data_IF_240450629767
#
_entry.id   IF_240450629767
#
_cell.length_a   1.000
_cell.length_b   1.000
_cell.length_c   1.000
_cell.angle_alpha   90.00
_cell.angle_beta   90.00
_cell.angle_gamma   90.00
#
_symmetry.space_group_name_H-M   'P 1'
#
loop_
_entity.id
_entity.type
_entity.pdbx_description
1 polymer ?
#
# COMPACT_ATOMS: atom_id res chain seq x y z
N UNK A 1 -31.90 -5.53 -9.13
CA UNK A 1 -31.26 -6.92 -8.87
C UNK A 1 -31.99 -7.58 -7.86
N UNK A 2 -31.95 -9.21 -8.44
CA UNK A 2 -32.98 -9.42 -6.72
C UNK A 2 -31.79 -10.08 -5.42
N UNK A 3 -31.28 -9.24 -4.44
CA UNK A 3 -30.51 -9.40 -3.64
C UNK A 3 -31.09 -10.45 -2.53
N UNK A 4 -31.77 -11.11 -2.48
CA UNK A 4 -32.48 -12.15 -2.09
C UNK A 4 -31.90 -13.45 -2.31
N UNK A 5 -32.19 -13.71 -4.06
CA UNK A 5 -31.87 -14.55 -4.94
C UNK A 5 -30.09 -14.58 -5.02
N UNK A 6 -29.51 -13.27 -4.51
CA UNK A 6 -27.61 -13.17 -4.59
C UNK A 6 -26.89 -13.52 -3.28
N UNK A 7 -27.65 -13.54 -1.70
CA UNK A 7 -27.45 -13.95 -0.41
C UNK A 7 -28.05 -15.64 -0.06
N UNK A 8 -28.41 -16.04 -1.48
CA UNK A 8 -28.96 -17.96 -1.64
C UNK A 8 -27.51 -18.23 -1.85
N UNK A 9 -26.92 -17.60 -2.29
CA UNK A 9 -25.79 -18.17 -2.97
C UNK A 9 -24.34 -18.26 -1.91
N UNK A 10 -23.63 -19.19 -2.14
CA UNK A 10 -22.56 -19.65 -1.35
C UNK A 10 -21.60 -18.55 -1.05
N UNK A 11 -20.75 -18.28 0.17
CA UNK A 11 -19.70 -17.26 -0.03
C UNK A 11 -18.90 -17.37 -1.04
N UNK A 12 -18.33 -18.25 -1.29
CA UNK A 12 -17.19 -17.98 -2.10
C UNK A 12 -17.47 -17.52 -3.21
N UNK A 13 -18.78 -17.82 -4.08
CA UNK A 13 -19.33 -17.12 -5.30
C UNK A 13 -19.39 -15.45 -5.07
N UNK A 14 -19.35 -15.18 -4.11
CA UNK A 14 -19.96 -13.84 -3.19
C UNK A 14 -18.57 -12.97 -2.96
N UNK A 15 -17.59 -13.59 -2.70
CA UNK A 15 -16.68 -13.26 -2.31
C UNK A 15 -15.58 -12.76 -3.85
N UNK A 16 -15.98 -13.83 -4.37
CA UNK A 16 -15.13 -13.97 -5.91
C UNK A 16 -16.06 -12.27 -7.07
N UNK A 17 -17.39 -12.60 -6.56
CA UNK A 17 -18.21 -11.26 -7.26
C UNK A 17 -17.67 -9.80 -6.66
N UNK A 18 -17.51 -9.81 -5.46
CA UNK A 18 -17.16 -8.43 -4.59
C UNK A 18 -15.46 -8.13 -4.81
N UNK A 19 -14.53 -9.16 -4.90
CA UNK A 19 -13.01 -8.74 -5.15
C UNK A 19 -13.05 -8.16 -6.79
N UNK A 20 -14.13 -9.12 -7.47
CA UNK A 20 -14.54 -8.39 -9.18
C UNK A 20 -14.97 -6.95 -8.96
N UNK A 21 -15.66 -6.58 -7.89
CA UNK A 21 -16.74 -5.16 -7.55
C UNK A 21 -15.09 -4.45 -7.16
N UNK A 22 -14.43 -4.33 -6.23
CA UNK A 22 -12.91 -3.77 -5.95
C UNK A 22 -13.91 -2.58 -5.56
N UNK A 23 -14.31 -2.91 -4.60
CA UNK A 23 -15.04 -1.85 -3.35
C UNK A 23 -16.12 -0.38 -3.99
N UNK A 24 -16.10 -0.84 -5.58
CA UNK A 24 -16.80 -0.04 -6.54
C UNK A 24 -18.51 0.12 -6.08
N UNK A 25 -19.13 0.43 -4.47
CA UNK A 25 -20.17 0.27 -4.48
C UNK A 25 -21.01 1.11 -5.03
N UNK A 26 -21.17 1.93 -5.80
CA UNK A 26 -21.77 3.05 -6.03
C UNK A 26 -21.56 3.42 -7.82
N UNK A 27 -22.39 3.40 -8.61
CA UNK A 27 -22.29 3.69 -10.09
C UNK A 27 -21.29 5.01 -10.61
N UNK A 28 -21.17 5.76 -9.64
CA UNK A 28 -20.28 7.01 -9.26
C UNK A 28 -18.88 6.71 -9.19
N UNK A 29 -17.75 7.41 -9.66
CA UNK A 29 -16.49 7.18 -9.79
C UNK A 29 -16.06 8.40 -10.29
N UNK A 30 -14.97 9.47 -9.35
CA UNK A 30 -14.30 10.54 -10.28
C UNK A 30 -13.53 9.64 -11.52
N UNK A 31 -13.42 10.79 -12.69
CA UNK A 31 -13.07 10.05 -13.71
C UNK A 31 -11.33 9.47 -13.38
N UNK A 32 -10.97 8.50 -13.86
CA UNK A 32 -9.51 8.44 -13.75
C UNK A 32 -8.87 8.74 -14.16
N UNK A 33 -7.93 9.47 -13.72
CA UNK A 33 -6.67 10.48 -13.72
C UNK A 33 -6.21 10.46 -15.20
N UNK A 34 -6.07 9.68 -15.44
CA UNK A 34 -5.42 9.23 -16.76
C UNK A 34 -6.06 9.74 -18.18
N UNK A 35 -7.69 9.69 -17.74
CA UNK A 35 -8.28 10.58 -19.03
C UNK A 35 -8.68 12.10 -18.80
N UNK A 36 -8.60 12.40 -17.82
CA UNK A 36 -8.07 13.74 -17.39
C UNK A 36 -6.75 14.27 -18.25
N UNK A 37 -5.65 13.25 -18.01
CA UNK A 37 -4.67 13.93 -18.97
C UNK A 37 -4.81 13.88 -20.35
N UNK A 38 -5.66 12.56 -20.67
CA UNK A 38 -4.95 11.96 -22.51
C UNK A 38 -6.17 12.60 -23.16
N UNK A 39 -7.21 12.77 -22.38
CA UNK A 39 -8.60 13.43 -23.79
C UNK A 39 -8.11 14.78 -23.61
N UNK A 40 -8.63 14.91 -25.61
CA UNK A 40 -8.25 16.30 -25.56
C UNK A 40 -9.23 17.67 -25.63
N UNK A 41 -9.81 17.00 -24.74
CA UNK A 41 -11.44 17.68 -24.29
C UNK A 41 -11.73 18.00 -22.61
N UNK A 42 -10.90 18.54 -22.06
CA UNK A 42 -11.55 18.95 -20.70
C UNK A 42 -12.73 19.05 -20.40
N UNK A 43 -13.44 18.38 -20.16
CA UNK A 43 -14.71 18.26 -19.30
C UNK A 43 -15.27 19.40 -18.34
N UNK A 44 -15.30 20.39 -18.83
CA UNK A 44 -15.67 21.48 -17.50
C UNK A 44 -17.27 21.43 -17.11
N UNK A 45 -17.48 21.12 -16.05
CA UNK A 45 -18.91 20.95 -15.28
C UNK A 45 -19.36 22.67 -16.30
N UNK A 46 -20.85 22.39 -16.74
CA UNK A 46 -21.12 23.90 -17.44
C UNK A 46 -21.68 24.42 -16.18
N UNK A 47 -21.29 25.92 -16.29
CA UNK A 47 -21.01 26.65 -15.45
C UNK A 47 -22.10 27.08 -14.36
N UNK A 48 -23.62 26.51 -14.82
CA UNK A 48 -24.83 26.36 -14.05
C UNK A 48 -25.91 25.23 -14.43
N UNK A 49 -24.95 23.83 -14.06
CA UNK A 49 -26.52 22.82 -14.16
C UNK A 49 -27.39 23.19 -12.66
N UNK A 50 -28.20 23.53 -13.10
CA UNK A 50 -29.48 24.50 -12.51
C UNK A 50 -29.56 22.69 -11.49
N UNK A 51 -29.06 22.65 -10.17
CA UNK A 51 -29.57 22.00 -9.11
C UNK A 51 -30.68 22.10 -9.07
N UNK A 52 -31.26 20.08 -8.82
CA UNK A 52 -32.93 20.41 -8.70
C UNK A 52 -33.03 20.49 -6.99
N UNK A 53 -34.36 21.13 -7.00
CA UNK A 53 -34.60 21.73 -5.20
C UNK A 53 -34.23 20.36 -4.30
N UNK A 54 -34.26 19.49 -4.65
CA UNK A 54 -33.97 18.26 -3.67
C UNK A 54 -32.19 18.26 -3.76
N UNK A 55 -31.50 18.25 -4.55
CA UNK A 55 -30.23 18.59 -4.51
C UNK A 55 -29.92 19.86 -3.62
N UNK A 56 -30.60 20.82 -3.80
CA UNK A 56 -29.85 22.22 -3.37
C UNK A 56 -30.20 21.79 -2.29
N UNK A 57 -31.58 21.69 -1.45
CA UNK A 57 -31.48 21.02 0.34
C UNK A 57 -30.34 20.27 0.50
N UNK A 58 -30.26 18.84 0.18
CA UNK A 58 -29.08 17.55 0.36
C UNK A 58 -27.61 18.47 0.81
N UNK A 59 -27.18 19.02 -0.42
CA UNK A 59 -26.31 19.85 -0.60
C UNK A 59 -26.16 21.17 0.77
N UNK A 60 -27.23 22.12 0.52
CA UNK A 60 -27.09 22.76 1.91
C UNK A 60 -27.35 22.13 3.68
N UNK A 61 -27.27 21.05 3.59
CA UNK A 61 -27.42 20.79 4.92
C UNK A 61 -25.94 19.46 5.16
N UNK A 62 -25.54 19.03 4.14
CA UNK A 62 -24.86 17.41 3.96
C UNK A 62 -23.30 18.19 3.46
N UNK A 63 -23.23 18.97 2.80
CA UNK A 63 -21.82 19.57 2.00
C UNK A 63 -20.74 19.77 3.26
N UNK A 64 -20.83 20.84 4.00
CA UNK A 64 -20.23 20.72 5.22
C UNK A 64 -19.72 19.73 5.87
N UNK A 65 -20.52 18.54 6.15
CA UNK A 65 -20.29 17.16 6.57
C UNK A 65 -19.28 16.75 6.23
N UNK A 66 -19.62 16.26 4.79
CA UNK A 66 -18.56 15.75 4.29
C UNK A 66 -17.57 16.37 3.05
N UNK A 67 -17.60 17.71 2.80
CA UNK A 67 -16.80 18.70 2.63
C UNK A 67 -15.35 17.77 2.58
N UNK A 68 -15.08 17.67 4.43
CA UNK A 68 -13.08 17.23 4.56
C UNK A 68 -12.78 15.74 3.25
N UNK A 69 -13.52 15.35 3.24
CA UNK A 69 -13.46 13.74 2.07
C UNK A 69 -13.80 14.22 1.12
N UNK A 70 -14.53 15.23 0.38
CA UNK A 70 -15.23 15.14 -0.94
C UNK A 70 -14.80 16.30 -1.52
N UNK A 71 -14.08 17.70 -0.94
CA UNK A 71 -14.38 18.60 -1.61
C UNK A 71 -13.43 18.65 -3.11
N UNK A 72 -11.94 17.82 -3.11
CA UNK A 72 -11.37 17.60 -3.72
C UNK A 72 -11.96 17.17 -5.18
N UNK A 73 -13.43 16.93 -5.47
CA UNK A 73 -13.83 16.09 -6.21
C UNK A 73 -14.89 17.48 -6.53
N UNK A 74 -14.56 18.81 -6.10
CA UNK A 74 -15.25 19.78 -6.28
C UNK A 74 -15.23 20.50 -7.65
N UNK A 75 -14.43 20.05 -8.46
CA UNK A 75 -14.22 20.27 -10.03
C UNK A 75 -15.69 19.68 -10.94
N UNK A 76 -16.14 18.63 -10.26
CA UNK A 76 -17.67 17.84 -10.83
C UNK A 76 -18.12 18.01 -9.91
N UNK A 77 -19.31 19.28 -9.73
CA UNK A 77 -20.46 19.55 -9.01
C UNK A 77 -21.26 18.29 -9.03
N UNK A 78 -21.65 18.08 -10.58
CA UNK A 78 -22.89 16.78 -10.44
C UNK A 78 -22.29 15.68 -9.97
N UNK A 79 -21.00 15.03 -9.88
CA UNK A 79 -20.77 13.84 -8.81
C UNK A 79 -20.88 14.15 -7.47
N UNK A 80 -20.29 14.89 -7.23
CA UNK A 80 -20.71 15.60 -5.56
C UNK A 80 -22.58 15.35 -5.49
N UNK A 81 -23.02 15.78 -6.34
CA UNK A 81 -24.70 15.67 -6.19
C UNK A 81 -25.34 14.80 -5.89
N UNK A 82 -24.50 14.06 -7.22
CA UNK A 82 -25.51 12.51 -7.32
C UNK A 82 -24.75 11.90 -5.95
N UNK A 83 -23.64 11.99 -5.31
CA UNK A 83 -22.98 11.19 -4.31
C UNK A 83 -23.56 11.67 -2.97
N UNK A 84 -24.71 12.74 -2.90
CA UNK A 84 -25.04 12.57 -1.46
C UNK A 84 -26.65 12.03 -1.90
N UNK A 85 -27.25 11.35 -2.80
CA UNK A 85 -28.13 10.85 -2.91
C UNK A 85 -27.97 9.84 -2.74
N UNK A 86 -26.92 8.94 -2.94
CA UNK A 86 -26.09 7.73 -2.29
C UNK A 86 -25.70 7.91 -1.55
N UNK A 87 -25.14 9.11 -0.01
CA UNK A 87 -24.72 8.84 1.07
C UNK A 87 -25.97 8.46 2.16
N UNK A 88 -27.07 8.76 1.34
CA UNK A 88 -28.67 8.76 2.47
C UNK A 88 -28.82 6.88 2.52
N UNK A 89 -28.19 6.04 1.87
CA UNK A 89 -29.05 4.62 1.70
C UNK A 89 -27.41 3.65 1.45
N UNK A 90 -26.00 4.10 0.95
CA UNK A 90 -25.56 3.60 0.57
C UNK A 90 -24.56 2.59 1.14
N UNK A 91 -24.53 2.94 2.85
CA UNK A 91 -24.11 2.48 4.31
C UNK A 91 -25.10 1.54 4.74
N UNK A 92 -26.69 1.22 4.26
CA UNK A 92 -27.23 0.71 5.02
C UNK A 92 -27.89 -0.87 3.59
N UNK A 93 -27.72 -0.83 2.59
CA UNK A 93 -27.43 -1.12 1.65
C UNK A 93 -26.99 -3.01 1.61
N UNK A 94 -27.73 -3.64 1.57
CA UNK A 94 -27.35 -5.19 2.08
C UNK A 94 -26.43 -5.60 1.61
N UNK A 95 -26.15 -5.17 0.48
CA UNK A 95 -24.86 -5.81 -0.59
C UNK A 95 -23.42 -5.60 -0.03
N UNK A 96 -23.56 -3.66 0.04
CA UNK A 96 -22.26 -3.61 0.89
C UNK A 96 -22.11 -3.85 2.41
N UNK A 97 -23.44 -4.20 3.39
CA UNK A 97 -23.27 -4.96 4.97
C UNK A 97 -22.91 -6.29 4.28
N UNK A 98 -23.61 -6.74 4.05
CA UNK A 98 -22.70 -8.27 3.29
C UNK A 98 -21.54 -8.14 2.38
N UNK A 99 -20.88 -7.61 1.83
CA UNK A 99 -19.30 -7.20 1.70
C UNK A 99 -18.69 -6.99 2.62
N UNK A 100 -19.00 -6.15 3.84
CA UNK A 100 -18.00 -5.76 4.70
C UNK A 100 -18.28 -6.92 5.58
N UNK A 101 -18.92 -7.90 5.69
CA UNK A 101 -19.09 -9.22 6.24
C UNK A 101 -17.91 -9.99 5.99
N UNK A 102 -18.12 -10.33 4.60
CA UNK A 102 -17.45 -11.10 4.40
C UNK A 102 -15.83 -10.75 4.44
N UNK A 103 -15.40 -9.68 4.07
CA UNK A 103 -14.31 -8.87 3.99
C UNK A 103 -13.73 -9.25 5.39
N UNK A 104 -14.76 -8.96 6.40
CA UNK A 104 -14.33 -8.69 7.81
C UNK A 104 -13.73 -10.47 8.29
N UNK A 105 -14.64 -11.12 7.73
CA UNK A 105 -14.35 -12.41 7.98
C UNK A 105 -13.10 -13.16 7.11
N UNK A 106 -12.48 -12.17 6.10
CA UNK A 106 -11.19 -12.61 5.66
C UNK A 106 -10.18 -11.39 6.14
N UNK A 107 -10.14 -11.00 7.14
CA UNK A 107 -8.98 -10.14 7.40
C UNK A 107 -8.64 -8.86 6.83
N UNK A 108 -9.93 -8.44 6.32
CA UNK A 108 -9.43 -7.20 5.19
C UNK A 108 -8.99 -7.49 3.88
N UNK A 109 -8.81 -9.15 3.38
CA UNK A 109 -7.94 -9.46 1.95
C UNK A 109 -8.96 -8.98 1.03
N UNK A 110 -9.93 -8.78 0.68
CA UNK A 110 -11.51 -8.58 0.07
C UNK A 110 -11.33 -6.93 -0.69
N UNK A 111 -11.39 -6.08 0.35
CA UNK A 111 -11.71 -4.54 0.05
C UNK A 111 -10.97 -3.59 0.47
N UNK A 112 -9.54 -4.21 1.38
CA UNK A 112 -8.69 -3.88 2.35
C UNK A 112 -9.32 -3.45 3.78
N UNK A 113 -8.46 -2.19 4.40
CA UNK A 113 -8.45 -1.83 5.59
C UNK A 113 -10.03 -0.98 5.49
N UNK A 114 -10.31 -0.75 6.91
CA UNK A 114 -11.28 0.62 6.98
C UNK A 114 -10.66 1.57 7.87
N UNK A 115 -10.61 2.90 7.57
CA UNK A 115 -9.53 3.69 8.22
C UNK A 115 -11.04 4.66 9.41
N UNK A 116 -10.33 5.33 10.06
CA UNK A 116 -10.92 5.86 11.24
C UNK A 116 -10.74 7.65 10.93
N UNK A 117 -11.72 8.21 10.73
CA UNK A 117 -12.13 9.46 10.18
C UNK A 117 -12.98 9.54 11.44
N UNK A 118 -13.09 11.26 11.35
CA UNK A 118 -13.76 12.43 12.46
C UNK A 118 -14.92 12.48 11.28
N UNK A 119 -16.14 12.27 11.76
CA UNK A 119 -17.45 13.10 10.91
C UNK A 119 -18.79 13.05 11.62
N UNK A 120 -19.49 14.13 11.67
CA UNK A 120 -20.56 14.62 12.48
C UNK A 120 -20.38 14.21 14.33
N UNK A 121 -19.21 15.07 14.47
CA UNK A 121 -18.65 15.07 15.55
C UNK A 121 -18.47 13.78 16.23
N UNK A 122 -17.94 12.82 15.94
CA UNK A 122 -18.17 11.63 16.32
C UNK A 122 -16.89 10.79 15.31
N UNK A 123 -15.97 10.43 16.19
CA UNK A 123 -15.37 8.86 15.79
C UNK A 123 -16.17 8.29 14.78
N UNK A 124 -15.39 7.72 12.90
CA UNK A 124 -15.97 6.90 12.44
C UNK A 124 -15.25 5.62 12.21
N UNK A 125 -15.89 4.57 11.52
CA UNK A 125 -14.65 3.83 10.42
C UNK A 125 -15.46 4.23 8.87
N UNK A 126 -14.31 4.04 8.42
CA UNK A 126 -14.77 4.59 7.10
C UNK A 126 -14.38 3.49 5.73
N UNK A 127 -14.65 3.62 5.21
CA UNK A 127 -14.43 3.09 3.61
C UNK A 127 -13.85 3.85 2.49
N UNK A 128 -12.75 4.42 2.20
CA UNK A 128 -12.32 5.34 0.61
C UNK A 128 -11.97 3.81 -0.39
N UNK A 129 -12.90 4.68 -1.66
CA UNK A 129 -12.33 4.40 -2.80
C UNK A 129 -11.66 5.24 -3.59
N UNK A 130 -10.77 5.33 -4.60
CA UNK A 130 -9.92 6.31 -5.12
C UNK A 130 -10.44 7.27 -4.46
N UNK A 131 -9.57 8.07 -2.93
CA UNK A 131 -10.32 8.51 -2.36
C UNK A 131 -11.33 9.35 -2.36
N UNK A 132 -12.27 8.43 -2.39
CA UNK A 132 -14.28 9.17 -2.20
C UNK A 132 -14.47 8.04 -1.05
N UNK A 133 -15.01 9.04 -0.48
CA UNK A 133 -16.13 8.00 0.81
C UNK A 133 -17.40 7.41 0.37
N UNK A 134 -17.14 6.48 0.56
CA UNK A 134 -17.51 5.09 0.41
C UNK A 134 -19.05 4.95 1.17
N UNK A 135 -18.42 4.25 2.70
CA UNK A 135 -19.21 3.94 3.74
C UNK A 135 -18.68 4.19 4.46
N UNK A 136 -19.49 4.81 5.86
CA UNK A 136 -18.94 5.08 7.62
C UNK A 136 -19.83 4.43 8.07
N UNK A 137 -19.45 3.85 8.96
CA UNK A 137 -20.20 3.51 10.69
C UNK A 137 -19.72 4.05 11.57
N UNK A 138 -19.98 4.30 12.89
CA UNK A 138 -19.70 4.30 14.07
C UNK A 138 -19.43 2.80 14.65
N UNK A 139 -18.34 2.41 15.74
CA UNK A 139 -18.13 1.28 16.04
C UNK A 139 -19.17 0.49 16.53
N UNK A 140 -20.21 0.84 17.31
CA UNK A 140 -21.45 0.37 17.34
C UNK A 140 -22.33 -0.54 16.47
N UNK A 141 -22.31 0.48 15.06
CA UNK A 141 -23.31 0.40 14.28
C UNK A 141 -22.53 -1.04 13.51
N UNK A 142 -20.76 -1.07 13.58
CA UNK A 142 -20.29 -1.91 12.72
C UNK A 142 -20.65 -3.40 13.60
N UNK A 143 -19.77 -2.89 14.65
CA UNK A 143 -20.25 -4.33 15.24
C UNK A 143 -21.58 -5.18 15.53
N UNK A 144 -23.00 -4.45 15.44
CA UNK A 144 -23.82 -4.37 15.66
C UNK A 144 -24.33 -5.12 14.14
N UNK A 145 -23.78 -4.68 12.71
CA UNK A 145 -24.56 -4.67 11.52
C UNK A 145 -23.59 -5.73 10.99
N UNK A 146 -21.94 -6.04 11.25
CA UNK A 146 -21.12 -6.74 10.69
C UNK A 146 -20.94 -7.75 11.29
N UNK A 147 -20.39 -7.18 12.72
CA UNK A 147 -19.71 -8.73 13.50
C UNK A 147 -20.62 -9.16 14.01
N UNK A 148 -21.78 -9.21 14.20
CA UNK A 148 -22.63 -9.44 14.88
C UNK A 148 -22.67 -10.35 16.08
N UNK A 149 -21.27 -10.15 16.83
CA UNK A 149 -21.15 -10.53 18.25
C UNK A 149 -20.41 -9.56 18.83
N UNK A 150 -20.43 -9.51 20.64
CA UNK A 150 -19.81 -8.87 20.83
C UNK A 150 -18.16 -8.99 20.33
N UNK A 151 -17.15 -8.28 20.45
CA UNK A 151 -15.84 -8.36 19.91
C UNK A 151 -15.22 -8.76 21.51
N UNK A 152 -15.35 -9.89 21.29
CA UNK A 152 -14.28 -10.39 22.43
C UNK A 152 -12.58 -10.24 22.78
N UNK A 153 -12.03 -9.37 23.65
CA UNK A 153 -10.94 -9.31 23.30
C UNK A 153 -9.61 -10.32 22.99
N UNK A 154 -10.12 -11.70 22.90
CA UNK A 154 -9.38 -12.85 21.99
C UNK A 154 -9.33 -12.51 20.82
N UNK A 155 -10.31 -12.27 20.08
CA UNK A 155 -10.97 -12.05 18.68
C UNK A 155 -10.57 -10.76 18.06
N UNK A 156 -10.68 -9.54 18.85
CA UNK A 156 -9.71 -8.50 18.69
C UNK A 156 -8.41 -7.91 17.82
N UNK A 157 -7.17 -9.19 18.65
CA UNK A 157 -5.74 -9.50 18.39
C UNK A 157 -5.89 -9.70 17.14
N UNK A 158 -6.74 -10.40 16.22
CA UNK A 158 -6.04 -10.59 15.27
C UNK A 158 -6.79 -9.76 13.96
N UNK A 159 -7.44 -8.70 14.30
CA UNK A 159 -8.21 -7.81 13.23
C UNK A 159 -7.16 -7.08 12.88
N UNK A 160 -6.56 -7.10 11.20
CA UNK A 160 -5.80 -6.68 10.79
C UNK A 160 -6.52 -5.64 10.12
N UNK A 161 -7.93 -5.15 10.02
CA UNK A 161 -8.87 -4.32 9.52
C UNK A 161 -8.59 -2.91 9.70
N UNK A 162 -8.52 -2.45 11.12
CA UNK A 162 -8.48 -0.82 11.15
C UNK A 162 -7.25 -0.29 10.84
N UNK A 163 -7.29 1.03 9.92
CA UNK A 163 -6.21 2.01 9.83
C UNK A 163 -6.34 2.85 10.33
N UNK A 164 -5.27 4.14 10.25
CA UNK A 164 -5.88 5.65 10.67
C UNK A 164 -4.75 5.85 9.49
N UNK A 165 -5.26 6.57 8.51
CA UNK A 165 -4.80 7.00 7.01
C UNK A 165 -4.41 9.07 7.55
N UNK A 166 -3.31 9.46 7.30
CA UNK A 166 -3.27 10.76 7.72
C UNK A 166 -3.54 11.74 6.68
N UNK A 167 -3.77 10.97 5.67
CA UNK A 167 -3.68 11.58 4.38
C UNK A 167 -5.41 12.11 4.37
N UNK A 168 -6.00 11.24 5.37
CA UNK A 168 -7.97 12.06 5.11
C UNK A 168 -7.91 13.10 6.31
N UNK A 169 -6.80 12.99 7.18
CA UNK A 169 -6.87 13.87 8.64
C UNK A 169 -6.46 15.01 8.74
N UNK A 170 -7.42 16.24 9.05
CA UNK A 170 -6.57 17.46 9.61
C UNK A 170 -5.88 17.33 11.06
N UNK A 171 -4.57 18.32 11.60
CA UNK A 171 -4.53 18.06 13.07
C UNK A 171 -5.20 17.60 13.99
N UNK A 172 -6.64 18.49 14.11
CA UNK A 172 -7.45 18.68 14.58
C UNK A 172 -8.23 17.26 15.02
N UNK A 173 -8.88 17.04 13.62
CA UNK A 173 -9.11 15.26 13.59
C UNK A 173 -8.33 14.09 14.11
N UNK A 174 -7.08 14.20 13.66
CA UNK A 174 -6.16 13.14 14.55
C UNK A 174 -6.44 13.06 15.93
N UNK A 175 -6.23 14.62 16.34
CA UNK A 175 -6.23 14.58 18.03
C UNK A 175 -7.84 14.04 18.74
N UNK A 176 -8.78 14.76 18.03
CA UNK A 176 -10.22 14.27 18.44
C UNK A 176 -10.20 12.68 18.15
N UNK A 177 -9.70 11.72 17.47
CA UNK A 177 -10.09 10.72 17.05
C UNK A 177 -9.29 9.94 18.26
N UNK A 178 -7.50 10.10 18.50
CA UNK A 178 -7.12 9.66 19.28
C UNK A 178 -7.72 9.79 20.77
N UNK A 179 -7.46 10.67 21.01
CA UNK A 179 -8.29 11.09 22.28
C UNK A 179 -9.83 10.30 22.39
N UNK A 180 -10.39 10.13 21.67
CA UNK A 180 -11.62 9.83 21.67
C UNK A 180 -11.38 7.87 22.17
N UNK A 181 -10.78 7.66 21.22
CA UNK A 181 -9.96 6.33 21.20
C UNK A 181 -9.26 6.02 22.31
N UNK A 182 -8.51 6.48 22.83
CA UNK A 182 -8.08 6.68 24.38
C UNK A 182 -8.99 6.37 25.89
N UNK A 183 -9.76 7.35 25.43
CA UNK A 183 -11.37 7.30 26.79
C UNK A 183 -11.99 6.21 26.65
N UNK A 184 -12.35 5.04 25.39
CA UNK A 184 -13.13 4.06 24.94
C UNK A 184 -12.30 2.96 24.98
N UNK A 185 -10.93 3.30 25.03
CA UNK A 185 -9.48 1.92 24.96
C UNK A 185 -10.13 0.93 23.26
N UNK A 186 -10.18 2.46 22.73
CA UNK A 186 -10.08 1.07 21.27
C UNK A 186 -8.81 1.85 20.34
N UNK A 187 -7.50 2.26 21.40
CA UNK A 187 -6.50 2.14 20.66
C UNK A 187 -5.87 1.01 20.17
N UNK A 188 -5.94 -0.19 20.82
CA UNK A 188 -5.64 -1.45 20.55
C UNK A 188 -6.57 -2.05 19.04
N UNK A 189 -7.46 -1.35 18.76
CA UNK A 189 -7.90 -2.05 17.53
C UNK A 189 -7.13 -1.52 16.21
N UNK A 190 -6.32 -0.67 16.23
CA UNK A 190 -5.17 0.56 15.39
C UNK A 190 -4.47 -1.27 14.71
N UNK A 191 -4.30 -1.40 13.91
CA UNK A 191 -3.25 -2.55 13.02
C UNK A 191 -3.14 -2.07 12.07
N UNK A 192 -2.89 -0.19 11.59
CA UNK A 192 -2.24 0.13 10.12
C UNK A 192 -2.44 1.29 10.58
N UNK A 193 -1.22 2.23 10.63
CA UNK A 193 -0.85 3.34 9.97
C UNK A 193 -0.38 4.18 9.04
N UNK A 194 -0.87 4.92 8.54
CA UNK A 194 -0.17 5.39 6.82
C UNK A 194 0.29 7.02 7.39
N UNK A 195 1.54 7.03 7.40
CA UNK A 195 1.76 8.48 7.19
C UNK A 195 1.98 9.18 5.99
N UNK A 196 1.54 10.33 5.68
CA UNK A 196 1.22 11.37 4.51
C UNK A 196 1.58 12.36 4.58
N UNK A 197 2.77 13.16 4.09
CA UNK A 197 2.96 14.44 3.99
C UNK A 197 2.71 14.82 2.75
N UNK A 198 1.78 16.36 3.17
CA UNK A 198 1.65 17.03 1.38
C UNK A 198 2.87 17.45 0.63
N UNK A 199 3.35 17.31 -0.11
CA UNK A 199 5.00 17.44 -0.77
C UNK A 199 4.46 18.69 -0.51
N UNK A 200 5.66 19.66 -0.12
CA UNK A 200 6.05 20.99 -1.13
C UNK A 200 7.05 20.49 -1.97
N UNK A 201 6.77 20.77 -3.26
CA UNK A 201 7.75 20.55 -4.48
C UNK A 201 9.25 20.45 -4.57
N UNK A 202 9.19 18.95 -4.58
CA UNK A 202 11.11 18.64 -4.37
C UNK A 202 11.90 19.68 -5.41
N UNK A 203 11.19 20.75 -6.02
CA UNK A 203 11.82 21.63 -6.74
C UNK A 203 12.70 23.10 -6.12
N UNK A 204 12.14 22.64 -4.68
CA UNK A 204 12.63 24.07 -3.72
C UNK A 204 14.00 23.50 -3.36
N UNK A 205 14.00 22.45 -2.82
CA UNK A 205 15.23 21.91 -2.73
C UNK A 205 15.96 21.77 -3.85
N UNK A 206 16.95 22.61 -4.18
CA UNK A 206 17.85 22.78 -4.99
C UNK A 206 19.00 21.71 -5.82
N UNK A 207 19.08 20.94 -5.99
CA UNK A 207 19.98 20.04 -6.73
C UNK A 207 21.24 20.09 -6.81
N UNK A 208 21.56 21.25 -5.35
CA UNK A 208 23.19 21.66 -5.43
C UNK A 208 23.56 20.99 -3.89
N UNK A 209 24.26 19.59 -3.89
CA UNK A 209 25.06 19.40 -2.97
C UNK A 209 24.29 19.33 -1.38
N UNK A 210 23.24 18.55 -0.74
CA UNK A 210 23.46 18.58 0.39
C UNK A 210 24.20 17.29 0.46
N UNK A 211 25.16 17.81 1.33
CA UNK A 211 26.12 17.17 2.05
C UNK A 211 25.70 15.79 2.53
N UNK A 212 26.06 14.78 2.65
CA UNK A 212 25.30 13.41 3.20
C UNK A 212 25.43 13.77 4.83
N UNK A 213 26.62 14.13 5.07
CA UNK A 213 26.45 14.15 6.50
C UNK A 213 25.48 15.15 7.46
N UNK A 214 24.74 15.74 6.45
CA UNK A 214 23.77 16.68 7.32
C UNK A 214 22.31 16.31 7.48
N UNK A 215 22.26 14.83 6.54
CA UNK A 215 20.67 14.65 6.03
C UNK A 215 19.79 13.81 7.10
N UNK A 216 20.10 14.16 8.17
CA UNK A 216 19.03 13.43 9.26
C UNK A 216 17.45 14.94 8.70
N UNK A 217 16.39 14.02 8.25
CA UNK A 217 15.34 14.24 7.90
C UNK A 217 14.47 14.29 9.17
N UNK A 218 14.20 14.96 9.83
CA UNK A 218 13.58 15.69 11.22
C UNK A 218 12.09 15.26 10.82
N UNK A 219 11.29 14.73 11.24
CA UNK A 219 10.08 14.71 11.53
C UNK A 219 9.25 15.90 11.74
N UNK A 220 8.79 16.91 10.78
CA UNK A 220 8.28 17.82 11.16
C UNK A 220 6.79 18.38 10.87
N UNK A 221 5.76 17.14 10.40
CA UNK A 221 4.95 17.11 9.95
C UNK A 221 4.11 17.11 11.70
N UNK A 222 3.16 17.84 11.99
CA UNK A 222 2.53 18.13 13.60
C UNK A 222 1.20 16.68 13.21
N UNK A 223 0.61 16.62 12.40
CA UNK A 223 -0.08 15.27 12.55
C UNK A 223 0.80 13.77 12.76
N UNK A 224 1.99 13.87 12.17
CA UNK A 224 2.37 12.44 12.45
C UNK A 224 3.01 12.64 13.67
N UNK A 225 4.19 13.63 14.02
CA UNK A 225 4.15 13.85 15.38
C UNK A 225 3.19 13.25 16.55
N UNK A 226 1.96 13.59 16.18
CA UNK A 226 1.00 13.80 16.96
C UNK A 226 1.01 12.04 17.63
N UNK A 227 0.43 11.28 16.07
CA UNK A 227 0.39 9.87 15.75
C UNK A 227 1.85 9.25 16.78
N UNK A 228 2.99 9.35 16.29
CA UNK A 228 4.21 9.00 16.80
C UNK A 228 4.21 8.66 18.39
N UNK A 229 4.06 9.68 19.09
CA UNK A 229 3.28 10.21 20.78
C UNK A 229 2.68 8.75 21.18
N UNK A 230 1.60 8.20 20.05
CA UNK A 230 0.50 7.19 20.62
C UNK A 230 1.00 5.80 20.24
N UNK A 231 1.95 5.52 18.82
CA UNK A 231 1.93 4.38 18.42
C UNK A 231 2.67 3.07 19.58
N UNK A 232 3.17 3.46 20.64
CA UNK A 232 3.42 2.52 21.66
C UNK A 232 2.48 2.18 22.27
N UNK A 233 1.18 2.84 22.45
CA UNK A 233 -0.26 2.39 22.82
C UNK A 233 -0.79 1.61 21.89
N UNK A 234 -0.48 1.48 20.82
CA UNK A 234 -1.20 0.51 19.63
C UNK A 234 -0.96 -0.61 19.58
N UNK A 235 -1.26 -1.82 20.69
CA UNK A 235 -0.75 -3.29 20.54
C UNK A 235 -0.65 -3.77 19.15
N UNK A 236 -1.54 -3.95 18.72
CA UNK A 236 -2.26 -4.52 17.38
C UNK A 236 -1.65 -3.93 15.98
N UNK A 237 -0.86 -2.82 16.47
CA UNK A 237 -0.23 -1.98 14.78
C UNK A 237 0.99 -3.48 14.72
N UNK A 238 0.75 -3.40 13.20
CA UNK A 238 1.31 -4.38 12.47
C UNK A 238 2.35 -3.85 11.14
N UNK A 239 1.30 -3.00 10.66
CA UNK A 239 1.48 -2.46 9.24
C UNK A 239 2.17 -0.66 9.35
N UNK A 240 2.95 -0.64 8.45
CA UNK A 240 3.16 1.32 8.54
C UNK A 240 3.52 1.56 7.33
N UNK A 241 2.47 2.37 7.03
CA UNK A 241 2.59 2.72 5.34
C UNK A 241 3.24 4.28 5.46
N UNK A 242 4.16 4.68 4.59
CA UNK A 242 4.56 5.73 4.34
C UNK A 242 4.77 6.44 2.93
N UNK A 243 4.27 7.79 2.84
CA UNK A 243 4.72 8.71 1.37
C UNK A 243 5.53 9.05 1.21
N UNK A 244 6.27 9.40 0.12
CA UNK A 244 6.81 10.38 -0.49
C UNK A 244 8.75 10.03 0.40
N UNK A 245 9.40 10.86 0.03
CA UNK A 245 10.92 10.24 -0.29
C UNK A 245 11.32 10.70 1.35
N UNK A 246 11.18 11.93 1.82
CA UNK A 246 11.05 12.62 3.26
C UNK A 246 10.99 11.73 4.17
N UNK A 247 9.76 11.38 4.75
CA UNK A 247 8.80 10.59 5.29
C UNK A 247 9.73 9.37 5.58
N UNK A 248 10.41 8.60 4.36
CA UNK A 248 11.22 7.67 4.64
C UNK A 248 12.04 7.68 4.98
N UNK A 249 12.66 8.80 4.84
CA UNK A 249 14.21 9.00 5.46
C UNK A 249 13.98 9.10 6.63
N UNK A 250 12.89 10.13 6.88
CA UNK A 250 12.69 10.20 8.71
C UNK A 250 12.02 9.52 9.72
N UNK A 251 11.28 8.42 8.87
CA UNK A 251 10.44 7.61 9.69
C UNK A 251 10.94 5.87 9.72
N UNK A 252 11.68 4.96 8.69
CA UNK A 252 12.03 4.37 7.90
C UNK A 252 13.27 3.85 7.97
N UNK A 253 13.67 4.80 6.63
CA UNK A 253 15.07 4.65 7.10
C UNK A 253 16.41 4.77 7.87
N UNK A 254 17.50 3.79 7.97
CA UNK A 254 17.94 3.94 9.27
C UNK A 254 19.46 4.50 8.59
N UNK A 255 19.78 5.88 8.84
CA UNK A 255 21.14 6.48 8.69
C UNK A 255 22.20 6.44 9.85
N UNK A 256 21.97 5.61 10.47
CA UNK A 256 23.19 5.79 12.04
C UNK A 256 23.05 6.44 13.10
N UNK A 257 22.07 7.67 12.68
CA UNK A 257 21.91 8.59 13.74
C UNK A 257 20.98 8.27 15.16
N UNK A 258 21.57 8.89 16.13
CA UNK A 258 20.66 8.80 17.25
C UNK A 258 19.10 9.12 17.36
N UNK A 259 18.50 8.24 18.17
CA UNK A 259 16.59 8.14 18.24
C UNK A 259 16.30 9.77 18.76
N UNK A 260 15.79 10.79 17.78
CA UNK A 260 15.18 11.73 18.71
C UNK A 260 14.03 11.29 18.97
N UNK A 261 14.00 11.52 20.43
CA UNK A 261 12.64 11.42 21.29
C UNK A 261 11.25 11.78 20.75
N UNK A 262 10.37 11.10 20.42
CA UNK A 262 9.03 11.77 20.37
C UNK A 262 8.73 12.38 19.01
N UNK A 263 10.01 12.35 17.88
CA UNK A 263 9.93 12.39 16.74
C UNK A 263 10.63 11.25 15.79
N UNK A 264 10.30 10.23 16.15
CA UNK A 264 10.94 8.79 15.41
C UNK A 264 10.15 7.89 16.31
N UNK A 265 9.73 6.62 15.51
CA UNK A 265 9.18 5.52 15.65
C UNK A 265 10.10 5.07 16.68
N UNK A 266 9.71 4.73 18.27
CA UNK A 266 10.37 3.71 19.43
C UNK A 266 10.38 2.56 18.61
N UNK A 267 11.93 2.04 19.10
CA UNK A 267 12.08 0.75 19.28
C UNK A 267 11.70 -0.28 19.37
N UNK A 268 10.56 -0.49 20.39
CA UNK A 268 9.93 -1.00 20.41
C UNK A 268 8.22 -0.95 19.14
N UNK A 269 7.90 -0.26 19.06
CA UNK A 269 6.80 -0.39 17.68
C UNK A 269 8.02 -0.99 16.78
N UNK A 270 9.11 -0.28 15.77
CA UNK A 270 10.03 -0.85 15.35
C UNK A 270 9.44 -2.61 15.25
N UNK A 271 9.74 -2.92 16.28
CA UNK A 271 9.99 -4.54 16.90
C UNK A 271 8.00 -5.16 16.35
N UNK A 272 7.67 -4.83 16.86
CA UNK A 272 5.53 -4.96 16.63
C UNK A 272 5.45 -4.72 15.27
N UNK A 273 6.09 -4.10 14.28
CA UNK A 273 5.80 -4.01 12.59
C UNK A 273 6.49 -5.04 11.87
N UNK A 274 5.26 -5.72 11.34
CA UNK A 274 5.61 -6.72 10.54
C UNK A 274 5.77 -6.87 9.15
N UNK A 275 4.63 -5.19 8.42
CA UNK A 275 4.65 -5.28 7.62
C UNK A 275 4.99 -4.01 6.78
N UNK A 276 5.56 -3.12 6.07
CA UNK A 276 5.89 -1.84 5.49
C UNK A 276 5.75 -1.91 3.91
N UNK A 277 4.91 -0.67 3.88
CA UNK A 277 4.32 -0.16 2.48
C UNK A 277 4.91 1.04 2.25
N UNK A 278 5.70 1.29 1.90
CA UNK A 278 6.31 2.32 0.81
C UNK A 278 6.22 3.04 -0.60
N UNK A 279 5.25 4.37 -0.46
CA UNK A 279 4.30 5.04 -1.81
C UNK A 279 5.18 6.00 -2.32
N UNK A 280 5.09 6.10 -3.22
CA UNK A 280 5.49 7.29 -4.22
C UNK A 280 7.02 7.47 -4.08
N UNK A 281 7.57 6.90 -3.39
CA UNK A 281 9.08 7.59 -3.38
C UNK A 281 9.90 7.64 -4.56
N UNK A 282 10.99 8.51 -4.81
CA UNK A 282 11.61 8.63 -6.00
C UNK A 282 12.75 7.94 -6.27
N UNK A 283 13.62 7.95 -4.93
CA UNK A 283 14.62 6.52 -4.76
C UNK A 283 14.69 6.34 -3.49
N UNK A 284 14.03 4.91 -3.15
CA UNK A 284 14.92 4.81 -1.51
C UNK A 284 16.08 4.58 -1.11
N UNK A 285 17.04 4.62 -1.87
CA UNK A 285 18.47 4.58 -1.75
C UNK A 285 18.83 6.24 -2.38
N UNK A 286 18.49 7.28 -2.49
CA UNK A 286 19.46 8.73 -2.52
C UNK A 286 19.88 9.31 -1.76
N UNK A 287 20.32 8.02 -0.46
CA UNK A 287 21.15 8.63 0.84
C UNK A 287 22.31 7.90 0.80
N UNK A 288 22.10 6.53 -0.05
CA UNK A 288 23.06 6.05 -0.36
C UNK A 288 22.94 4.57 -0.21
N UNK A 289 22.08 3.89 1.48
CA UNK A 289 21.38 2.78 0.97
C UNK A 289 20.09 2.76 2.04
N UNK A 290 19.65 1.61 1.57
CA UNK A 290 17.70 1.47 2.07
C UNK A 290 18.07 0.06 3.27
N UNK A 291 18.37 0.99 4.28
CA UNK A 291 18.44 0.05 5.48
C UNK A 291 17.62 -0.07 6.32
N UNK A 292 16.90 -1.05 6.28
CA UNK A 292 15.82 -2.21 6.69
C UNK A 292 16.38 -2.55 8.24
N UNK A 293 17.00 -2.81 8.93
CA UNK A 293 18.11 -3.20 9.92
C UNK A 293 17.23 -3.08 11.01
N UNK A 294 16.80 -2.33 11.47
CA UNK A 294 16.39 -1.94 12.62
C UNK A 294 14.68 -2.64 13.01
N UNK A 295 14.04 -2.90 11.77
CA UNK A 295 12.70 -3.36 11.65
C UNK A 295 13.43 -4.97 11.43
N UNK A 296 12.85 -5.47 13.40
CA UNK A 296 13.59 -6.70 13.21
C UNK A 296 12.88 -7.76 12.73
N UNK A 297 11.74 -7.22 13.28
CA UNK A 297 10.37 -8.32 12.71
C UNK A 297 9.93 -8.17 11.26
N UNK A 298 10.05 -7.78 10.50
CA UNK A 298 9.46 -7.27 9.21
C UNK A 298 9.13 -8.20 8.48
N UNK A 299 8.49 -8.67 8.04
CA UNK A 299 8.38 -10.10 7.19
C UNK A 299 7.66 -9.62 5.40
N UNK A 300 7.36 -8.56 5.34
CA UNK A 300 6.95 -7.94 4.19
C UNK A 300 7.35 -6.69 3.81
N UNK A 301 7.87 -6.31 2.84
CA UNK A 301 8.31 -5.16 2.30
C UNK A 301 7.24 -5.12 0.87
N UNK A 302 7.11 -4.17 0.88
CA UNK A 302 6.24 -3.76 -0.47
C UNK A 302 6.56 -2.15 -0.68
N UNK A 303 7.17 -2.13 -2.04
CA UNK A 303 7.29 -0.79 -2.65
C UNK A 303 6.36 -0.40 -3.74
N UNK A 304 5.70 0.34 -4.14
CA UNK A 304 4.37 0.86 -4.94
C UNK A 304 4.48 2.08 -5.58
N UNK A 305 4.54 2.39 -6.89
CA UNK A 305 4.49 3.74 -7.79
C UNK A 305 6.06 4.52 -7.14
N UNK A 306 6.93 3.77 -6.76
CA UNK A 306 8.45 3.87 -6.86
C UNK A 306 9.13 4.03 -8.23
N UNK A 307 9.94 5.54 -8.60
CA UNK A 307 10.37 5.86 -9.80
C UNK A 307 11.83 5.09 -9.85
N UNK A 308 12.50 5.14 -9.34
CA UNK A 308 14.30 4.19 -9.06
C UNK A 308 14.30 3.52 -7.81
N UNK A 309 14.67 2.06 -7.84
CA UNK A 309 14.93 0.92 -6.98
C UNK A 309 16.68 0.33 -7.27
N UNK A 310 17.13 0.04 -6.47
CA UNK A 310 18.31 -0.58 -6.60
C UNK A 310 18.69 -1.98 -5.84
N UNK A 311 18.32 -2.71 -6.08
CA UNK A 311 18.34 -3.74 -4.64
C UNK A 311 19.74 -4.06 -4.48
N UNK A 312 20.76 -3.42 -5.14
CA UNK A 312 21.79 -3.94 -4.28
C UNK A 312 22.47 -2.62 -3.34
N UNK A 313 21.82 -1.93 -3.06
CA UNK A 313 21.50 -0.97 -2.03
C UNK A 313 20.48 -0.93 -0.29
N UNK A 314 19.63 -2.13 -0.88
CA UNK A 314 18.85 -2.82 0.15
C UNK A 314 19.25 -3.53 1.08
N UNK A 315 19.33 -3.50 2.57
CA UNK A 315 19.69 -3.82 3.49
C UNK A 315 18.36 -4.58 4.46
N UNK A 316 18.03 -5.64 3.84
CA UNK A 316 16.93 -6.35 4.32
C UNK A 316 17.25 -6.78 5.67
N UNK A 317 16.52 -6.72 6.58
CA UNK A 317 16.74 -7.87 7.78
C UNK A 317 16.07 -9.19 8.14
N UNK A 318 16.55 -9.95 8.70
CA UNK A 318 16.75 -11.48 8.54
C UNK A 318 15.72 -12.58 8.40
N UNK A 319 14.02 -11.68 9.19
CA UNK A 319 13.09 -11.81 8.73
C UNK A 319 12.22 -11.73 7.71
N UNK A 320 12.76 -10.83 6.96
CA UNK A 320 11.73 -10.26 5.35
C UNK A 320 11.89 -11.43 4.50
N UNK A 321 10.69 -11.90 4.43
CA UNK A 321 10.71 -12.95 3.19
C UNK A 321 9.73 -12.58 2.09
N UNK A 322 9.06 -11.41 2.07
CA UNK A 322 8.26 -10.91 0.74
C UNK A 322 8.64 -9.44 0.87
N UNK A 323 8.88 -9.51 -0.64
CA UNK A 323 9.27 -8.23 -1.08
C UNK A 323 8.43 -8.45 -2.96
N UNK A 324 7.21 -6.73 -2.71
CA UNK A 324 6.41 -6.71 -3.52
C UNK A 324 6.70 -5.48 -4.19
N UNK A 325 7.04 -5.79 -5.73
CA UNK A 325 7.40 -4.08 -6.26
C UNK A 325 6.23 -3.95 -7.44
N UNK A 326 5.48 -2.81 -7.12
CA UNK A 326 4.19 -2.33 -7.48
C UNK A 326 4.20 -1.00 -8.92
N UNK A 327 4.22 -0.81 -9.91
CA UNK A 327 4.57 0.51 -10.85
C UNK A 327 5.64 0.92 -10.85
N UNK A 328 6.88 -0.15 -11.00
CA UNK A 328 8.17 0.72 -10.57
C UNK A 328 8.78 1.42 -12.46
N UNK A 329 9.18 2.46 -11.98
CA UNK A 329 9.78 2.89 -13.69
C UNK A 329 11.15 2.15 -13.38
N UNK A 330 12.13 2.31 -12.96
CA UNK A 330 13.35 2.19 -13.36
C UNK A 330 14.04 0.85 -12.02
N UNK A 331 14.10 -0.25 -12.26
CA UNK A 331 14.97 -1.48 -11.60
C UNK A 331 16.27 -1.16 -11.58
N UNK A 332 17.30 -1.42 -10.85
CA UNK A 332 18.53 -2.27 -11.09
C UNK A 332 18.51 -3.58 -10.19
N UNK A 333 18.37 -5.00 -10.77
CA UNK A 333 18.47 -5.90 -10.21
C UNK A 333 19.52 -6.18 -9.29
N UNK A 334 19.96 -7.26 -8.55
CA UNK A 334 21.35 -7.35 -8.01
C UNK A 334 21.84 -7.95 -8.86
N UNK A 335 23.13 -7.31 -8.09
CA UNK A 335 24.20 -7.65 -9.69
C UNK A 335 24.90 -9.41 -9.01
N UNK A 336 24.04 -9.86 -9.57
CA UNK A 336 24.41 -11.38 -9.66
C UNK A 336 25.02 -12.11 -10.76
N UNK A 337 24.17 -11.49 -11.83
CA UNK A 337 25.05 -12.22 -13.34
C UNK A 337 26.13 -11.86 -13.55
N UNK A 338 26.90 -10.91 -13.10
CA UNK A 338 28.37 -10.45 -13.41
C UNK A 338 29.03 -11.64 -12.93
N UNK A 339 28.51 -12.15 -11.50
CA UNK A 339 29.58 -12.97 -10.69
C UNK A 339 28.98 -14.40 -11.01
N UNK A 340 28.16 -14.96 -11.44
CA UNK A 340 27.95 -16.23 -12.06
C UNK A 340 28.15 -16.21 -13.95
N UNK A 341 28.24 -14.80 -14.81
CA UNK A 341 28.63 -15.36 -16.08
C UNK A 341 29.65 -15.79 -16.76
N UNK A 342 30.66 -16.11 -15.72
CA UNK A 342 32.24 -16.81 -16.36
C UNK A 342 31.55 -18.45 -15.94
N UNK A 343 30.94 -19.19 -14.82
CA UNK A 343 30.42 -20.11 -14.59
C UNK A 343 29.36 -20.83 -15.31
N UNK A 344 28.42 -20.08 -16.48
CA UNK A 344 27.86 -20.19 -17.41
C UNK A 344 28.06 -20.02 -18.59
N UNK A 345 28.87 -20.15 -18.99
CA UNK A 345 29.05 -19.36 -20.74
C UNK A 345 29.49 -20.82 -21.08
N UNK A 346 28.03 -21.01 -21.97
CA UNK A 346 27.92 -21.72 -23.08
C UNK A 346 27.06 -22.79 -22.52
N UNK A 347 27.21 -23.55 -21.29
CA UNK A 347 26.87 -24.27 -19.94
C UNK A 347 25.12 -23.98 -19.89
N UNK A 348 23.99 -23.57 -21.06
CA UNK A 348 22.68 -23.32 -20.47
C UNK A 348 22.09 -23.69 -21.83
N UNK A 349 20.74 -24.03 -21.14
CA UNK A 349 19.43 -24.35 -22.23
C UNK A 349 19.17 -22.91 -22.56
N UNK A 350 18.63 -22.07 -23.39
CA UNK A 350 17.46 -21.73 -23.70
C UNK A 350 16.12 -21.72 -24.62
N UNK A 351 15.29 -21.47 -23.68
CA UNK A 351 13.97 -21.64 -24.27
C UNK A 351 12.99 -19.79 -24.02
N UNK A 352 11.98 -19.77 -25.49
CA UNK A 352 11.89 -18.91 -25.73
C UNK A 352 10.51 -18.73 -24.87
N UNK A 353 9.82 -18.21 -23.78
CA UNK A 353 9.17 -18.13 -22.89
C UNK A 353 7.62 -17.09 -23.63
N UNK A 354 7.77 -15.79 -24.36
CA UNK A 354 7.55 -15.18 -25.05
C UNK A 354 7.91 -14.56 -25.88
N UNK A 355 7.11 -13.47 -27.13
CA UNK A 355 8.02 -12.94 -27.94
C UNK A 355 9.44 -11.95 -27.65
N UNK A 356 9.09 -11.47 -26.97
CA UNK A 356 9.83 -10.66 -25.78
C UNK A 356 11.05 -11.26 -24.37
N UNK A 357 11.01 -12.12 -24.35
CA UNK A 357 11.25 -12.63 -23.04
C UNK A 357 11.97 -14.22 -23.27
N UNK A 358 13.12 -14.57 -22.78
CA UNK A 358 13.95 -15.65 -22.92
C UNK A 358 14.19 -16.27 -21.51
N UNK A 359 13.79 -17.44 -21.55
CA UNK A 359 14.45 -18.30 -19.98
C UNK A 359 15.44 -18.79 -20.31
N UNK A 360 16.80 -18.88 -19.83
CA UNK A 360 17.78 -19.56 -19.97
C UNK A 360 17.84 -20.05 -18.43
N UNK A 361 18.20 -21.56 -18.70
CA UNK A 361 18.32 -22.65 -17.67
C UNK A 361 19.74 -23.06 -17.48
N UNK A 362 20.48 -23.03 -15.98
CA UNK A 362 21.55 -23.96 -16.11
C UNK A 362 21.15 -25.46 -17.26
N UNK A 363 22.16 -26.11 -17.83
CA UNK A 363 22.38 -27.66 -18.17
C UNK A 363 23.48 -27.86 -17.26
N UNK A 364 22.24 -29.31 -16.43
CA UNK A 364 22.80 -30.11 -15.78
C UNK A 364 23.71 -31.15 -16.14
N UNK A 365 23.70 -31.56 -17.13
CA UNK A 365 24.23 -32.21 -18.29
C UNK A 365 25.50 -32.32 -18.45
N UNK A 366 26.00 -30.63 -18.63
CA UNK A 366 27.55 -30.13 -18.94
C UNK A 366 28.10 -29.71 -18.15
N UNK A 367 27.21 -29.46 -16.89
CA UNK A 367 27.82 -28.47 -15.67
C UNK A 367 28.33 -29.65 -14.91
N UNK A 368 29.79 -29.34 -14.04
CA UNK A 368 29.91 -30.13 -13.39
C UNK A 368 29.38 -29.27 -11.64
N UNK A 369 29.19 -30.58 -11.19
CA UNK A 369 27.71 -30.51 -9.85
C UNK A 369 28.33 -29.69 -8.45
N UNK A 370 30.01 -28.65 -8.40
CA UNK A 370 30.36 -28.11 -7.39
C UNK A 370 30.36 -26.80 -8.35
N UNK A 371 30.11 -27.01 -9.85
CA UNK A 371 29.96 -25.21 -10.39
C UNK A 371 28.28 -24.90 -9.73
N UNK A 372 27.20 -25.89 -10.34
CA UNK A 372 26.51 -25.58 -9.74
C UNK A 372 25.91 -25.08 -8.53
N UNK A 373 26.43 -25.80 -8.15
CA UNK A 373 26.03 -26.10 -6.23
C UNK A 373 26.84 -24.20 -5.82
N UNK A 374 27.93 -24.03 -6.86
CA UNK A 374 28.77 -22.42 -6.20
C UNK A 374 27.55 -21.63 -7.30
N UNK A 375 27.24 -21.58 -8.05
CA UNK A 375 25.99 -20.68 -8.96
C UNK A 375 24.87 -20.52 -8.40
N UNK A 376 24.38 -21.56 -7.19
CA UNK A 376 23.28 -21.87 -6.50
C UNK A 376 23.83 -20.46 -4.99
N UNK A 377 24.74 -20.93 -4.97
CA UNK A 377 25.14 -20.24 -3.52
C UNK A 377 25.18 -18.79 -3.56
N UNK A 378 25.79 -18.26 -4.90
CA UNK A 378 26.01 -16.98 -4.76
C UNK A 378 24.42 -16.51 -5.25
N UNK A 379 23.57 -17.31 -6.07
CA UNK A 379 22.36 -16.16 -6.13
C UNK A 379 21.77 -16.57 -4.95
N UNK A 380 21.38 -17.55 -3.75
CA UNK A 380 20.38 -17.44 -2.60
C UNK A 380 21.27 -16.26 -2.06
N UNK A 381 22.91 -16.21 -1.75
CA UNK A 381 23.43 -15.22 -0.79
C UNK A 381 22.71 -13.77 -1.10
N UNK A 382 22.39 -13.34 -2.54
CA UNK A 382 22.34 -12.83 -2.51
C UNK A 382 20.34 -11.80 -2.94
N UNK A 383 19.70 -12.89 -2.72
CA UNK A 383 18.20 -12.85 -2.00
C UNK A 383 18.27 -13.10 -0.62
N UNK A 384 19.37 -13.28 0.06
CA UNK A 384 19.25 -13.38 1.22
C UNK A 384 18.40 -14.14 1.93
N UNK A 385 17.46 -14.04 2.27
CA UNK A 385 16.15 -14.72 3.15
C UNK A 385 15.04 -14.49 2.74
N UNK A 386 14.91 -13.85 1.19
CA UNK A 386 13.56 -13.22 0.98
C UNK A 386 12.95 -14.67 -0.15
N UNK A 387 11.80 -15.18 0.59
CA UNK A 387 10.98 -16.56 -0.21
C UNK A 387 9.85 -15.99 -1.12
N UNK A 388 9.45 -15.13 -1.28
CA UNK A 388 8.53 -14.34 -1.90
C UNK A 388 9.15 -13.21 -2.80
N UNK A 389 9.26 -13.13 -4.25
CA UNK A 389 8.92 -11.82 -5.19
C UNK A 389 7.63 -11.67 -5.54
N UNK A 390 7.19 -10.50 -6.13
CA UNK A 390 6.33 -10.05 -6.73
C UNK A 390 6.53 -8.26 -8.07
N UNK A 391 7.00 -9.08 -8.85
CA UNK A 391 7.39 -7.69 -9.98
C UNK A 391 5.89 -7.57 -10.67
N UNK A 392 5.39 -6.39 -10.52
CA UNK A 392 3.70 -5.97 -11.17
C UNK A 392 4.20 -4.13 -11.77
N UNK A 393 4.02 -4.58 -12.92
CA UNK A 393 4.12 -3.01 -13.64
C UNK A 393 5.34 -2.62 -13.47
N UNK A 394 6.44 -3.19 -13.65
CA UNK A 394 7.99 -2.54 -14.14
C UNK A 394 8.40 -2.07 -15.26
N UNK A 395 8.72 -1.18 -15.88
CA UNK A 395 8.78 -0.37 -16.93
C UNK A 395 10.04 -0.58 -17.49
N UNK A 396 11.49 -0.48 -16.47
CA UNK A 396 12.74 -0.73 -17.06
C UNK A 396 13.15 -1.52 -15.95
N UNK A 397 13.76 -2.49 -16.89
CA UNK A 397 15.64 -3.30 -15.79
C UNK A 397 16.50 -2.76 -16.49
N UNK A 398 17.54 -2.72 -15.37
CA UNK A 398 18.80 -2.21 -16.19
C UNK A 398 19.57 -3.68 -15.94
N UNK A 399 19.89 -3.20 -17.38
CA UNK A 399 20.08 -4.58 -18.20
C UNK A 399 19.39 -5.80 -19.17
N UNK A 400 18.24 -5.55 -18.71
CA UNK A 400 17.17 -6.33 -19.09
C UNK A 400 17.29 -7.63 -18.56
N UNK A 401 17.84 -7.83 -17.43
CA UNK A 401 17.60 -9.53 -17.18
C UNK A 401 17.96 -9.87 -16.40
N UNK A 402 17.35 -11.03 -15.34
CA UNK A 402 16.49 -11.06 -13.95
C UNK A 402 17.72 -12.37 -13.78
N UNK A 403 18.40 -12.76 -12.76
CA UNK A 403 18.94 -13.90 -11.86
C UNK A 403 17.80 -14.65 -10.82
N UNK A 404 17.57 -15.36 -10.88
CA UNK A 404 16.74 -16.14 -9.98
C UNK A 404 16.56 -17.62 -9.59
N UNK A 405 16.45 -17.65 -8.18
CA UNK A 405 16.92 -19.82 -8.08
C UNK A 405 15.53 -20.39 -8.62
N UNK A 406 16.15 -21.55 -9.14
CA UNK A 406 14.94 -22.48 -9.56
C UNK A 406 13.95 -23.05 -8.76
N UNK A 407 14.28 -23.50 -7.82
CA UNK A 407 13.48 -23.36 -6.31
C UNK A 407 12.11 -22.35 -5.90
N UNK A 408 12.49 -21.50 -6.15
CA UNK A 408 11.50 -20.16 -5.90
C UNK A 408 10.89 -19.85 -7.11
N UNK A 409 11.38 -20.16 -8.78
CA UNK A 409 10.55 -19.82 -9.82
C UNK A 409 9.52 -20.46 -10.24
N UNK A 410 10.12 -22.00 -9.95
CA UNK A 410 9.07 -22.70 -10.42
C UNK A 410 7.37 -23.20 -9.30
N UNK A 411 7.65 -22.97 -8.21
CA UNK A 411 6.92 -22.93 -6.96
C UNK A 411 5.78 -21.80 -7.23
N UNK A 412 5.86 -20.89 -8.10
CA UNK A 412 5.29 -19.36 -8.26
C UNK A 412 5.73 -18.55 -6.92
N UNK A 413 6.88 -18.79 -6.61
CA UNK A 413 7.08 -17.48 -5.39
C UNK A 413 7.64 -16.48 -5.79
N UNK A 414 8.54 -16.58 -7.12
CA UNK A 414 9.08 -15.55 -7.94
C UNK A 414 8.01 -15.20 -9.14
N UNK A 415 7.26 -13.76 -8.84
CA UNK A 415 5.94 -13.79 -9.89
C UNK A 415 6.44 -12.66 -10.70
N UNK A 416 6.78 -12.63 -12.06
CA UNK A 416 6.89 -11.68 -12.88
C UNK A 416 5.66 -11.33 -14.19
N UNK A 417 4.87 -10.40 -13.71
CA UNK A 417 3.63 -10.12 -14.29
C UNK A 417 3.98 -9.58 -16.02
N UNK A 418 3.51 -10.07 -16.54
CA UNK A 418 3.39 -9.79 -18.14
C UNK A 418 3.67 -8.54 -18.76
N UNK A 419 3.31 -8.02 -17.74
CA UNK A 419 2.80 -5.85 -17.64
C UNK A 419 4.21 -5.37 -17.42
N UNK A 420 5.14 -6.21 -16.87
CA UNK A 420 6.73 -5.69 -16.74
C UNK A 420 7.38 -5.81 -18.22
N UNK A 421 7.30 -4.39 -18.41
CA UNK A 421 7.87 -3.60 -20.10
C UNK A 421 9.56 -4.57 -19.84
N UNK A 422 10.56 -4.88 -21.00
CA UNK A 422 11.94 -4.91 -20.97
C UNK A 422 12.69 -6.12 -19.88
N UNK A 423 11.69 -7.23 -19.46
CA UNK A 423 12.74 -8.56 -18.82
C UNK A 423 12.80 -8.92 -20.53
N UNK A 424 14.39 -9.02 -20.80
CA UNK A 424 14.41 -9.58 -22.46
C UNK A 424 14.88 -11.39 -21.95
N UNK A 425 15.59 -11.17 -20.35
CA UNK A 425 15.90 -12.96 -20.86
C UNK A 425 15.98 -12.78 -18.67
N UNK A 426 15.12 -14.14 -18.67
CA UNK A 426 15.43 -14.61 -17.22
C UNK A 426 16.63 -15.96 -17.13
N UNK A 427 17.16 -15.60 -16.10
CA UNK A 427 18.59 -16.75 -15.83
C UNK A 427 17.94 -17.86 -14.76
N UNK A 428 17.84 -18.78 -15.02
CA UNK A 428 17.65 -19.71 -13.90
C UNK A 428 18.30 -21.08 -13.37
N UNK A 429 18.93 -20.56 -12.06
CA UNK A 429 19.94 -21.26 -11.32
C UNK A 429 19.20 -22.69 -10.51
#
# INVERSE_FOLDING_TARGET
MDVSLFFGLPIDIRRQVYYHLDGNFCKIAPAPVQHLYVDEVIQLSPKTEARSKRQELLFKRYYELFSPYLNIFDYSPSLFDQWLEYSLWLRYDAIVLDCMRINHSYGGSLIGHLDWIYLDDRPRLAYFKNCMLMVWYTLREYARWIIKEEIDDEEADNLNLFGLNLEYLNLDMVKKILNSMKFNDYVMLLSEVFFDQEDEDESDLGEDKMDIDEMSYPMNDLKGIEVIKDLDTMKNLAKISVRGAPLFEALINFHGVRDNPGKTISYMVKKRIMQLELWQISDPSKTGLADFTRWENLRDLRLIKVRSVDLNKFVLPKLCQILILKQVTVMRWWDVESKINELIEGKTTITKLNDFTNERRLDQKTMDPSEIMQCRSIVWQSLKNLNFLKLQNVSEIYGGKIVVPNALYNNSRIQIFPSTSMVNEIIIV
#
